data_IF_708076930851
#
_entry.id   IF_708076930851
#
_cell.length_a   1.000
_cell.length_b   1.000
_cell.length_c   1.000
_cell.angle_alpha   90.00
_cell.angle_beta   90.00
_cell.angle_gamma   90.00
#
_symmetry.space_group_name_H-M   'P 1'
#
loop_
_entity.id
_entity.type
_entity.pdbx_description
1 polymer ?
#
# COMPACT_ATOMS: atom_id res chain seq x y z
N UNK A 1 -6.91 6.80 12.80
CA UNK A 1 -6.78 7.00 11.15
C UNK A 1 -7.38 8.46 10.35
N UNK A 2 -8.96 8.92 11.30
CA UNK A 2 -9.19 10.48 10.61
C UNK A 2 -8.00 11.15 11.23
N UNK A 3 -7.19 10.74 12.30
CA UNK A 3 -6.10 12.13 12.88
C UNK A 3 -5.08 11.50 12.36
N UNK A 4 -4.69 10.64 11.36
CA UNK A 4 -3.18 10.44 10.63
C UNK A 4 -3.79 10.92 9.97
N UNK A 5 -4.86 10.51 8.76
CA UNK A 5 -5.26 10.89 7.58
C UNK A 5 -5.29 12.98 7.68
N UNK A 6 -5.84 13.48 8.70
CA UNK A 6 -5.69 15.04 8.78
C UNK A 6 -4.25 15.45 9.44
N UNK A 7 -3.83 14.77 10.08
CA UNK A 7 -1.97 15.23 10.35
C UNK A 7 -1.14 15.32 9.45
N UNK A 8 -1.41 14.30 8.53
CA UNK A 8 -0.36 13.67 7.39
C UNK A 8 -0.32 15.19 6.22
N UNK A 9 -1.03 15.88 6.45
CA UNK A 9 -1.58 16.81 5.37
C UNK A 9 -1.35 17.85 6.09
N UNK A 10 -1.20 17.99 7.60
CA UNK A 10 -1.21 19.64 8.31
C UNK A 10 0.10 19.90 8.74
N UNK A 11 1.10 18.78 9.17
CA UNK A 11 2.22 18.60 9.77
C UNK A 11 2.98 18.81 8.46
N UNK A 12 4.39 18.80 9.19
CA UNK A 12 5.64 18.05 8.45
C UNK A 12 5.84 16.89 8.71
N UNK A 13 6.35 16.68 7.73
CA UNK A 13 6.80 14.94 7.52
C UNK A 13 7.48 13.98 8.16
N UNK A 14 8.44 14.87 8.41
CA UNK A 14 9.17 14.80 9.93
C UNK A 14 8.59 14.46 11.32
N UNK A 15 8.10 15.38 11.78
CA UNK A 15 7.06 15.53 12.78
C UNK A 15 6.07 14.54 12.96
N UNK A 16 5.01 14.03 11.81
CA UNK A 16 4.50 13.26 11.34
C UNK A 16 5.16 11.77 11.55
N UNK A 17 5.66 11.43 11.06
CA UNK A 17 6.63 10.19 11.43
C UNK A 17 7.24 10.16 12.76
N UNK A 18 7.60 10.95 13.61
CA UNK A 18 7.75 11.25 14.93
C UNK A 18 6.88 10.64 15.99
N UNK A 19 5.73 11.44 15.60
CA UNK A 19 4.43 11.46 16.69
C UNK A 19 3.41 10.18 15.94
N UNK A 20 3.85 9.58 15.42
CA UNK A 20 3.20 8.32 14.99
C UNK A 20 3.83 6.98 15.04
N UNK A 21 2.83 5.87 15.24
CA UNK A 21 3.41 4.66 15.34
C UNK A 21 3.84 4.07 13.47
N UNK A 22 4.62 3.29 13.12
CA UNK A 22 5.17 2.51 11.66
C UNK A 22 3.80 2.75 11.09
N UNK A 23 2.74 2.10 11.28
CA UNK A 23 1.56 1.46 10.74
C UNK A 23 0.82 2.60 10.72
N UNK A 24 0.55 3.90 11.13
CA UNK A 24 -0.06 4.84 10.49
C UNK A 24 0.63 5.69 10.23
N UNK A 25 2.10 5.95 10.01
CA UNK A 25 2.64 6.88 8.96
C UNK A 25 2.64 6.17 7.93
N UNK A 26 2.58 4.76 7.93
CA UNK A 26 2.58 4.21 6.41
C UNK A 26 0.90 4.67 5.22
N UNK A 27 -0.11 4.56 6.60
CA UNK A 27 -1.13 4.52 5.97
C UNK A 27 -1.09 6.03 5.43
N UNK A 28 -0.94 6.91 6.39
CA UNK A 28 -0.93 8.55 6.15
C UNK A 28 -0.18 8.77 4.60
N UNK A 29 0.59 8.20 4.77
CA UNK A 29 1.64 8.71 3.02
C UNK A 29 1.14 7.73 2.08
N UNK A 30 0.17 6.39 2.38
CA UNK A 30 -0.31 5.93 1.45
C UNK A 30 -1.81 6.72 0.94
N UNK A 31 -2.02 7.61 1.94
CA UNK A 31 -3.84 8.24 1.71
C UNK A 31 -3.23 9.12 0.26
N UNK A 32 -2.24 9.70 1.54
CA UNK A 32 -1.56 11.40 0.88
C UNK A 32 -1.07 10.99 -0.88
N UNK A 33 -0.46 9.85 -0.85
CA UNK A 33 -0.13 9.66 -2.29
C UNK A 33 -1.24 8.91 -2.74
N UNK A 34 -2.03 8.74 -2.79
CA UNK A 34 -2.98 8.33 -3.57
C UNK A 34 -3.95 9.21 -4.15
N UNK A 35 -4.35 10.44 -2.87
CA UNK A 35 -4.76 11.59 -2.92
C UNK A 35 -4.07 12.37 -4.43
N UNK A 36 -2.70 12.44 -3.83
CA UNK A 36 -1.84 13.14 -5.35
C UNK A 36 -1.76 12.74 -6.13
N UNK A 37 -2.13 11.26 -6.64
CA UNK A 37 -1.85 10.45 -8.44
C UNK A 37 -3.03 11.15 -8.63
N UNK A 38 -4.42 10.52 -7.71
CA UNK A 38 -5.63 11.00 -8.42
C UNK A 38 -5.64 11.65 -8.77
N UNK A 39 -6.09 12.76 -8.18
CA UNK A 39 -5.70 14.76 -8.59
C UNK A 39 -5.22 15.14 -9.45
N UNK A 40 -3.79 14.36 -9.20
CA UNK A 40 -3.45 14.76 -10.69
C UNK A 40 -3.82 14.14 -12.08
N UNK A 41 -3.95 13.21 -12.79
CA UNK A 41 -4.56 12.30 -13.24
C UNK A 41 -5.96 13.10 -13.44
N UNK A 42 -6.86 13.21 -12.83
CA UNK A 42 -8.17 14.11 -12.75
C UNK A 42 -7.71 15.67 -13.25
N UNK A 43 -6.84 16.23 -13.00
CA UNK A 43 -6.73 17.69 -13.52
C UNK A 43 -5.57 17.54 -14.91
N UNK A 44 -5.31 16.31 -15.16
CA UNK A 44 -4.29 16.14 -16.19
C UNK A 44 -4.45 16.30 -17.41
N UNK A 45 -5.95 16.42 -18.14
CA UNK A 45 -6.63 16.77 -19.03
C UNK A 45 -6.50 18.38 -19.11
N UNK A 46 -6.83 18.97 -18.14
CA UNK A 46 -7.03 20.68 -18.03
C UNK A 46 -5.25 20.98 -18.44
N UNK A 47 -4.00 20.17 -17.49
CA UNK A 47 -2.88 20.83 -17.27
C UNK A 47 -2.32 19.95 -17.51
N UNK A 48 -1.48 19.56 -18.11
CA UNK A 48 -0.88 18.50 -18.89
C UNK A 48 0.68 18.43 -17.66
N UNK A 49 1.10 20.04 -17.46
CA UNK A 49 2.07 20.47 -15.83
C UNK A 49 1.78 19.49 -15.09
N UNK A 50 0.98 19.18 -14.23
CA UNK A 50 0.34 18.45 -13.09
C UNK A 50 1.05 17.80 -13.13
N UNK A 51 0.93 16.76 -13.45
CA UNK A 51 1.59 15.15 -13.70
C UNK A 51 3.06 15.38 -13.62
N UNK A 52 3.55 16.23 -14.09
CA UNK A 52 5.06 16.54 -13.90
C UNK A 52 5.44 17.28 -12.34
N UNK A 53 4.79 18.16 -12.16
CA UNK A 53 4.86 18.52 -10.56
C UNK A 53 5.01 17.97 -9.92
N UNK A 54 3.72 17.10 -9.91
CA UNK A 54 3.84 15.75 -8.82
C UNK A 54 4.66 15.02 -9.11
N UNK A 55 5.11 14.56 -9.80
CA UNK A 55 6.15 13.66 -9.78
C UNK A 55 7.51 14.39 -9.20
N UNK A 56 8.03 15.53 -9.23
CA UNK A 56 9.46 16.35 -8.71
C UNK A 56 8.72 16.36 -7.02
N UNK A 57 7.42 16.61 -6.53
CA UNK A 57 7.20 16.72 -5.15
C UNK A 57 7.98 14.99 -4.39
N UNK A 58 7.22 14.01 -5.33
CA UNK A 58 7.16 13.06 -5.01
C UNK A 58 8.76 12.60 -4.38
N UNK A 59 9.84 13.11 -5.60
CA UNK A 59 11.02 12.58 -5.96
C UNK A 59 11.80 13.33 -4.57
N UNK A 60 11.50 15.12 -4.29
CA UNK A 60 11.31 15.79 -2.85
C UNK A 60 11.60 15.13 -1.71
N UNK A 61 10.02 14.68 -1.48
CA UNK A 61 9.89 13.57 -0.12
C UNK A 61 10.85 12.41 0.10
N UNK A 62 10.88 11.87 -1.23
CA UNK A 62 12.16 10.56 -1.20
C UNK A 62 13.16 10.83 -1.00
N UNK A 63 13.63 12.38 -1.44
CA UNK A 63 14.74 12.52 -0.85
C UNK A 63 15.22 12.78 0.25
N UNK A 64 14.18 13.57 0.89
CA UNK A 64 14.21 13.85 2.58
C UNK A 64 13.79 12.51 3.24
N UNK A 65 12.94 11.51 3.04
CA UNK A 65 13.00 10.19 3.58
C UNK A 65 14.25 9.54 3.57
N UNK A 66 15.26 9.58 2.71
CA UNK A 66 16.49 8.94 2.06
C UNK A 66 17.69 9.38 3.16
N UNK A 67 17.35 11.13 3.31
CA UNK A 67 18.42 11.49 4.27
C UNK A 67 18.67 11.07 5.52
N UNK A 68 17.04 11.16 6.11
CA UNK A 68 16.73 10.93 7.58
C UNK A 68 17.80 8.94 7.63
N UNK A 69 17.45 8.55 6.62
CA UNK A 69 18.55 7.16 7.38
C UNK A 69 19.49 6.88 7.18
N UNK A 70 20.02 8.26 6.23
CA UNK A 70 22.05 8.72 6.54
C UNK A 70 22.00 9.37 8.11
N UNK A 71 21.35 9.90 8.70
CA UNK A 71 20.99 10.38 9.89
C UNK A 71 21.40 9.15 11.15
N UNK A 72 21.99 9.50 12.43
CA UNK A 72 21.89 8.83 13.54
C UNK A 72 21.02 8.59 14.31
N UNK A 73 19.98 7.44 13.87
CA UNK A 73 19.05 7.25 14.13
C UNK A 73 19.00 6.32 15.67
N UNK A 74 18.72 7.17 16.46
CA UNK A 74 18.80 7.31 17.98
C UNK A 74 18.39 5.67 18.30
N UNK A 75 17.34 5.37 17.70
CA UNK A 75 16.66 3.60 17.93
C UNK A 75 16.40 2.63 16.74
N UNK A 76 16.64 0.97 17.34
CA UNK A 76 16.72 0.35 15.76
C UNK A 76 15.20 0.46 15.53
N UNK A 77 13.99 0.74 15.89
CA UNK A 77 12.58 1.34 16.07
C UNK A 77 12.45 1.97 14.69
N UNK A 78 12.88 2.97 15.39
CA UNK A 78 13.13 4.03 13.92
C UNK A 78 13.68 4.24 12.77
N UNK A 79 14.75 3.55 12.77
CA UNK A 79 15.23 3.19 11.17
C UNK A 79 14.40 2.20 10.52
N UNK A 80 13.81 0.94 11.22
CA UNK A 80 13.31 0.14 10.51
C UNK A 80 11.93 1.08 10.09
N UNK A 81 11.64 2.19 10.74
CA UNK A 81 10.31 2.80 10.39
C UNK A 81 10.20 3.34 9.25
N UNK A 82 11.85 3.96 8.75
CA UNK A 82 11.90 5.13 7.84
C UNK A 82 12.49 3.90 6.58
N UNK A 83 13.36 2.62 7.32
CA UNK A 83 13.65 1.56 5.54
C UNK A 83 12.12 1.43 5.34
N UNK A 84 11.39 0.94 5.95
CA UNK A 84 10.18 0.62 5.46
C UNK A 84 9.08 1.35 4.62
N UNK A 85 9.18 2.68 5.13
CA UNK A 85 8.70 4.12 4.92
C UNK A 85 9.01 4.10 3.29
N UNK A 86 10.58 4.37 3.36
CA UNK A 86 11.20 4.42 1.84
C UNK A 86 11.23 3.33 0.63
N UNK A 87 11.18 2.21 1.51
CA UNK A 87 10.80 0.87 0.24
C UNK A 87 9.36 1.48 -0.06
N UNK A 88 8.12 1.61 0.68
CA UNK A 88 6.69 2.16 -0.08
C UNK A 88 7.12 3.22 -0.78
N UNK A 89 7.59 4.10 -0.67
CA UNK A 89 7.95 5.81 -1.11
C UNK A 89 8.69 5.49 -2.77
N UNK A 90 9.82 4.44 -2.86
CA UNK A 90 10.39 4.40 -4.00
C UNK A 90 9.63 3.33 -4.92
N UNK A 91 8.49 2.01 -4.43
CA UNK A 91 7.67 1.63 -5.40
C UNK A 91 6.52 3.21 -5.99
N UNK A 92 6.05 3.44 -4.80
CA UNK A 92 4.93 4.48 -5.22
C UNK A 92 5.83 5.76 -6.28
N UNK A 93 7.08 5.90 -6.45
CA UNK A 93 7.63 6.68 -7.17
C UNK A 93 7.61 6.34 -8.56
N UNK A 94 8.11 5.23 -8.48
CA UNK A 94 7.97 4.49 -9.70
C UNK A 94 7.02 3.66 -10.63
N UNK A 95 5.59 3.46 -9.55
CA UNK A 95 4.69 3.35 -10.40
C UNK A 95 4.14 4.82 -10.75
N UNK A 96 4.14 6.09 -10.09
CA UNK A 96 4.05 7.24 -10.63
C UNK A 96 4.87 7.74 -11.98
N UNK A 97 6.19 7.42 -12.12
CA UNK A 97 7.14 7.87 -13.11
C UNK A 97 6.25 6.85 -14.47
N UNK A 98 5.79 5.96 -14.34
CA UNK A 98 5.30 4.98 -15.39
C UNK A 98 4.09 5.39 -15.79
N UNK A 99 3.50 5.98 -15.01
CA UNK A 99 2.13 6.06 -15.25
C UNK A 99 2.58 7.53 -15.86
N UNK A 100 2.75 8.52 -15.82
CA UNK A 100 3.64 9.97 -16.22
C UNK A 100 3.98 10.03 -17.78
N UNK A 101 4.32 8.57 -17.80
CA UNK A 101 5.54 8.47 -18.83
C UNK A 101 4.50 7.55 -20.08
N UNK A 102 3.73 6.52 -19.50
CA UNK A 102 2.51 6.30 -20.51
C UNK A 102 1.48 7.53 -20.75
N UNK A 103 1.04 8.23 -20.24
CA UNK A 103 0.38 9.75 -20.03
C UNK A 103 0.77 10.58 -21.12
N UNK A 104 2.39 10.94 -21.47
CA UNK A 104 3.07 11.50 -22.40
C UNK A 104 2.85 10.69 -23.40
N UNK A 105 2.75 9.15 -23.49
CA UNK A 105 2.86 8.53 -24.69
C UNK A 105 1.66 8.38 -25.23
N UNK A 106 0.54 8.13 -25.13
CA UNK A 106 -0.91 8.45 -25.20
C UNK A 106 -1.52 9.49 -25.77
N UNK A 107 -2.10 9.60 -26.99
CA UNK A 107 -2.97 10.65 -27.75
C UNK A 107 -4.38 10.57 -26.74
N UNK A 108 -4.74 11.74 -25.87
CA UNK A 108 -5.17 11.65 -24.79
C UNK A 108 -5.05 11.45 -23.16
N UNK A 109 -3.99 11.66 -23.07
CA UNK A 109 -3.65 10.88 -21.89
C UNK A 109 -3.75 9.80 -21.03
N UNK A 110 -3.65 9.77 -19.98
CA UNK A 110 -4.27 8.60 -18.82
C UNK A 110 -5.34 9.54 -17.93
N UNK A 111 -6.39 8.75 -17.50
CA UNK A 111 -7.73 9.39 -16.78
C UNK A 111 -7.49 8.01 -15.27
N UNK A 112 -7.93 8.71 -14.21
CA UNK A 112 -8.14 8.37 -12.95
C UNK A 112 -9.21 6.93 -12.88
N UNK A 113 -9.53 6.76 -14.05
CA UNK A 113 -10.47 5.51 -14.49
C UNK A 113 -9.23 4.53 -15.73
N UNK A 114 -8.16 4.74 -15.97
CA UNK A 114 -7.68 3.64 -16.36
C UNK A 114 -7.08 2.46 -15.73
N UNK A 115 -6.75 1.41 -16.33
CA UNK A 115 -6.52 0.21 -15.47
C UNK A 115 -5.15 0.13 -14.92
N UNK A 116 -4.11 0.91 -15.06
CA UNK A 116 -2.79 1.54 -15.03
C UNK A 116 -2.31 1.91 -13.96
N UNK A 117 -4.17 2.94 -13.53
CA UNK A 117 -3.89 3.40 -12.33
C UNK A 117 -4.80 2.09 -10.94
N UNK A 118 -5.71 1.93 -11.51
CA UNK A 118 -6.73 1.19 -11.06
C UNK A 118 -6.43 -0.19 -10.36
N UNK A 119 -5.47 -1.13 -11.02
CA UNK A 119 -4.21 -1.93 -10.47
C UNK A 119 -3.62 -1.94 -9.54
N UNK A 120 -3.08 -0.54 -9.25
CA UNK A 120 -2.50 -0.56 -8.25
C UNK A 120 -3.04 -0.39 -6.54
N UNK A 121 -2.80 -0.57 -5.15
CA UNK A 121 -3.36 -0.80 -4.24
C UNK A 121 -3.69 1.05 -3.42
N UNK A 122 -4.39 1.50 -3.49
CA UNK A 122 -4.91 2.46 -3.69
C UNK A 122 -5.95 2.78 -2.13
N UNK A 123 -5.50 4.13 -1.88
CA UNK A 123 -5.79 4.03 0.29
C UNK A 123 -6.87 5.04 -0.01
N UNK A 124 -7.88 5.30 0.84
CA UNK A 124 -8.62 6.09 0.28
C UNK A 124 -9.14 6.15 2.48
N UNK A 125 -9.20 7.78 2.71
CA UNK A 125 -10.01 8.61 4.24
C UNK A 125 -11.96 8.51 3.54
N UNK A 126 -12.99 7.46 3.88
CA UNK A 126 -14.07 8.06 3.61
C UNK A 126 -14.88 7.79 4.92
N UNK A 127 -14.89 9.25 5.77
CA UNK A 127 -15.99 9.45 6.78
C UNK A 127 -17.45 8.98 6.98
N UNK A 128 -17.50 8.90 5.80
CA UNK A 128 -19.30 8.73 5.82
C UNK A 128 -19.65 7.62 5.08
N UNK A 129 -18.44 6.70 4.91
CA UNK A 129 -19.12 5.33 4.06
C UNK A 129 -19.91 4.38 5.58
N UNK A 130 -21.09 3.91 5.41
CA UNK A 130 -22.05 3.36 6.31
C UNK A 130 -21.57 1.93 5.21
N UNK A 131 -20.49 1.14 6.08
CA UNK A 131 -20.33 0.29 6.01
C UNK A 131 -21.62 -0.90 7.14
N UNK A 132 -21.90 -1.90 6.71
CA UNK A 132 -22.45 -2.68 7.24
C UNK A 132 -21.82 -3.33 9.07
N UNK A 133 -20.85 -3.13 8.72
CA UNK A 133 -19.57 -3.29 10.13
C UNK A 133 -19.57 -2.30 11.09
N UNK A 134 -20.13 -0.92 10.75
CA UNK A 134 -19.50 0.66 11.40
C UNK A 134 -19.21 1.71 10.40
N UNK A 135 -18.97 2.48 10.72
CA UNK A 135 -18.06 3.90 10.42
C UNK A 135 -16.44 3.70 10.55
N UNK A 136 -16.57 2.52 9.59
CA UNK A 136 -14.75 2.17 9.17
C UNK A 136 -14.76 2.94 7.63
N UNK A 137 -14.45 3.90 7.83
CA UNK A 137 -13.65 5.15 6.89
C UNK A 137 -12.60 5.03 5.88
N UNK A 138 -11.43 3.99 6.16
CA UNK A 138 -10.23 3.33 5.77
C UNK A 138 -10.79 2.41 4.88
N UNK A 139 -10.81 2.60 3.53
CA UNK A 139 -10.82 1.47 2.43
C UNK A 139 -9.59 1.32 1.48
N UNK A 140 -8.93 0.15 1.38
CA UNK A 140 -8.09 -0.01 0.21
C UNK A 140 -8.53 -0.51 -1.42
N UNK A 141 -8.85 -0.18 -1.87
CA UNK A 141 -9.55 -0.87 -3.50
C UNK A 141 -7.76 -1.12 -4.12
N UNK A 142 -8.30 -2.13 -5.15
CA UNK A 142 -7.24 -3.33 -5.92
C UNK A 142 -8.36 -3.56 -7.41
N UNK A 143 -7.95 -2.67 -8.44
CA UNK A 143 -8.86 -2.95 -9.38
C UNK A 143 -10.45 -2.34 -9.03
N UNK A 144 -11.27 -3.25 -9.12
CA UNK A 144 -12.99 -3.14 -9.06
C UNK A 144 -13.49 -3.70 -7.61
N UNK A 145 -12.28 -3.99 -6.74
CA UNK A 145 -12.33 -4.83 -5.54
C UNK A 145 -12.12 -3.66 -4.28
N UNK A 146 -12.91 -3.36 -3.13
CA UNK A 146 -12.84 -2.58 -2.36
C UNK A 146 -12.45 -3.33 -0.82
N UNK A 147 -11.76 -3.25 -0.31
CA UNK A 147 -11.45 -3.46 0.94
C UNK A 147 -11.90 -2.88 2.30
N UNK A 148 -12.23 -3.13 2.82
CA UNK A 148 -12.42 -3.04 4.65
C UNK A 148 -11.02 -2.66 5.67
N UNK A 149 -10.22 -1.16 4.94
CA UNK A 149 -8.55 -2.31 6.47
C UNK A 149 -9.08 -2.40 7.74
N UNK A 150 -8.30 -3.77 8.06
CA UNK A 150 -9.11 -4.58 8.95
C UNK A 150 -8.47 -3.99 10.89
N UNK A 151 -7.69 -2.86 10.29
CA UNK A 151 -6.85 -1.96 11.77
C UNK A 151 -6.04 -2.74 12.80
N UNK A 152 -6.13 -4.56 12.47
CA UNK A 152 -5.52 -5.30 13.33
C UNK A 152 -3.32 -4.97 13.15
N UNK A 153 -3.03 -4.63 14.46
CA UNK A 153 -1.76 -4.08 14.56
C UNK A 153 -0.58 -4.92 14.51
N UNK A 154 -0.02 -4.89 13.20
CA UNK A 154 1.32 -5.53 13.19
C UNK A 154 2.23 -5.04 12.92
N UNK A 155 2.36 -4.02 14.17
CA UNK A 155 3.92 -3.52 14.14
C UNK A 155 4.64 -2.52 13.27
N UNK A 156 6.13 -2.88 13.31
CA UNK A 156 6.65 -2.23 11.94
C UNK A 156 7.58 -3.64 11.40
N UNK A 157 6.53 -4.13 10.18
CA UNK A 157 7.23 -5.01 9.68
C UNK A 157 8.06 -4.55 8.25
N UNK A 158 8.77 -5.11 7.84
CA UNK A 158 9.50 -4.93 6.62
C UNK A 158 8.69 -5.18 5.48
N UNK A 159 8.67 -4.54 4.52
CA UNK A 159 7.88 -4.77 3.45
C UNK A 159 8.49 -5.21 2.14
N UNK A 160 7.57 -5.85 1.52
CA UNK A 160 8.17 -6.53 0.13
C UNK A 160 8.16 -5.51 -0.87
N UNK A 161 9.41 -5.87 -1.51
CA UNK A 161 10.14 -4.93 -2.79
C UNK A 161 8.95 -5.44 -3.92
N UNK A 162 7.79 -4.60 -4.46
CA UNK A 162 6.61 -4.78 -5.12
C UNK A 162 7.62 -4.71 -6.81
N UNK A 163 7.42 -6.19 -7.25
CA UNK A 163 7.70 -6.18 -9.00
C UNK A 163 6.46 -6.25 -9.78
N UNK A 164 6.51 -6.04 -11.05
CA UNK A 164 5.66 -6.56 -12.29
C UNK A 164 4.89 -7.84 -11.72
N UNK A 165 5.74 -8.96 -11.16
CA UNK A 165 5.04 -10.33 -11.28
C UNK A 165 4.23 -10.27 -9.79
N UNK A 166 5.17 -9.27 -8.94
CA UNK A 166 3.68 -9.29 -7.57
C UNK A 166 2.90 -8.95 -7.79
N UNK A 167 2.69 -7.36 -8.84
CA UNK A 167 1.62 -6.81 -9.23
C UNK A 167 0.48 -7.69 -9.88
N UNK A 168 1.01 -8.78 -10.51
CA UNK A 168 0.18 -9.46 -11.20
C UNK A 168 -0.63 -10.45 -9.78
N UNK A 169 0.36 -10.79 -8.97
CA UNK A 169 -0.52 -12.21 -7.80
C UNK A 169 -1.24 -11.16 -6.72
N UNK A 170 -0.89 -9.91 -6.53
CA UNK A 170 -1.89 -8.83 -6.00
C UNK A 170 -3.13 -8.67 -6.60
N UNK A 171 -3.18 -8.23 -7.84
CA UNK A 171 -4.55 -8.45 -8.54
C UNK A 171 -5.23 -9.89 -8.48
N UNK A 172 -4.58 -10.87 -8.48
CA UNK A 172 -5.71 -11.92 -8.62
C UNK A 172 -5.91 -12.50 -7.07
N UNK A 173 -4.61 -12.35 -6.20
CA UNK A 173 -5.89 -12.46 -4.92
C UNK A 173 -6.17 -11.67 -4.51
N UNK A 174 -6.56 -10.04 -4.52
CA UNK A 174 -7.29 -9.23 -4.28
C UNK A 174 -8.88 -9.84 -5.11
N UNK A 175 -8.89 -10.15 -6.44
CA UNK A 175 -10.01 -10.57 -7.26
C UNK A 175 -10.93 -11.70 -6.07
N UNK A 176 -9.63 -12.65 -6.09
CA UNK A 176 -10.35 -14.04 -5.41
C UNK A 176 -10.65 -13.48 -4.00
N UNK A 177 -10.07 -12.75 -2.74
CA UNK A 177 -10.76 -12.42 -1.58
C UNK A 177 -11.79 -11.47 -2.09
N UNK A 178 -12.10 -10.72 -2.81
CA UNK A 178 -13.46 -10.30 -3.16
C UNK A 178 -14.46 -11.02 -3.43
N UNK A 179 -14.41 -12.02 -4.17
CA UNK A 179 -15.43 -13.21 -4.63
C UNK A 179 -15.58 -13.57 -3.55
N UNK A 180 -14.94 -13.79 -2.22
CA UNK A 180 -14.98 -14.83 -1.22
C UNK A 180 -14.07 -16.40 -1.23
N UNK A 181 -13.03 -16.17 -2.31
CA UNK A 181 -12.47 -17.36 -2.93
C UNK A 181 -11.29 -17.13 -1.64
N UNK A 182 -10.21 -18.56 -2.38
CA UNK A 182 -9.17 -18.53 -2.10
C UNK A 182 -7.75 -18.33 -3.04
N UNK A 183 -6.84 -17.83 -2.70
CA UNK A 183 -6.10 -17.71 -3.63
C UNK A 183 -4.99 -19.03 -3.31
N UNK A 184 -4.23 -19.57 -4.76
CA UNK A 184 -3.15 -20.45 -4.63
C UNK A 184 -2.14 -20.07 -5.37
N UNK A 185 -1.22 -19.31 -4.67
CA UNK A 185 -0.38 -18.94 -5.75
C UNK A 185 0.92 -19.99 -5.89
N UNK A 186 1.27 -20.80 -7.15
CA UNK A 186 1.86 -21.88 -7.81
C UNK A 186 3.44 -21.92 -8.22
N UNK A 187 4.38 -22.18 -7.80
CA UNK A 187 5.38 -21.75 -8.62
C UNK A 187 6.66 -22.40 -7.87
N UNK A 188 8.05 -22.39 -8.24
CA UNK A 188 8.80 -23.61 -7.71
C UNK A 188 9.25 -22.60 -6.00
N UNK A 189 9.92 -23.30 -5.30
CA UNK A 189 10.32 -23.00 -4.03
C UNK A 189 10.92 -21.74 -4.03
N UNK A 190 11.51 -20.65 -3.06
CA UNK A 190 12.02 -19.67 -3.05
C UNK A 190 11.62 -18.34 -3.81
N UNK A 191 10.45 -18.44 -4.36
CA UNK A 191 9.84 -17.66 -5.40
C UNK A 191 9.19 -16.45 -4.61
N UNK A 192 8.79 -16.96 -3.22
CA UNK A 192 8.20 -15.34 -2.44
C UNK A 192 6.83 -15.62 -1.99
N UNK A 193 6.58 -16.33 -2.81
CA UNK A 193 4.72 -16.87 -2.81
C UNK A 193 4.60 -16.33 -1.14
N UNK A 194 5.02 -16.99 -0.50
CA UNK A 194 4.41 -16.92 1.43
C UNK A 194 4.49 -15.37 1.99
N UNK A 195 5.87 -14.44 1.30
CA UNK A 195 5.78 -13.03 1.32
C UNK A 195 4.74 -12.48 0.70
N UNK A 196 4.95 -12.51 -0.80
CA UNK A 196 3.82 -11.92 -1.25
C UNK A 196 2.01 -12.26 -0.85
N UNK A 197 1.54 -13.02 0.02
CA UNK A 197 0.62 -13.18 0.48
C UNK A 197 0.54 -12.55 2.05
N UNK A 198 1.88 -12.60 3.14
CA UNK A 198 1.82 -12.04 4.04
C UNK A 198 2.09 -10.10 3.92
N UNK A 199 2.43 -9.83 2.63
CA UNK A 199 2.59 -8.30 2.32
C UNK A 199 1.42 -7.55 1.82
N UNK A 200 0.57 -8.76 1.31
CA UNK A 200 -1.46 -8.46 1.12
C UNK A 200 -1.88 -8.53 2.57
N UNK A 201 -1.62 -9.07 2.95
CA UNK A 201 -2.35 -9.19 4.62
C UNK A 201 -1.66 -7.71 5.24
N UNK A 202 -0.20 -7.68 4.62
CA UNK A 202 -0.47 -5.95 5.83
C UNK A 202 -1.02 -4.80 5.05
N UNK A 203 -0.89 -5.21 3.77
CA UNK A 203 -1.68 -4.03 2.72
C UNK A 203 -3.43 -3.58 3.51
N UNK A 204 -3.47 -4.99 3.95
CA UNK A 204 -5.06 -4.95 3.74
C UNK A 204 -5.26 -4.26 5.49
N UNK A 205 -4.08 -4.23 6.44
CA UNK A 205 -4.44 -4.67 7.42
C UNK A 205 -4.78 -6.00 8.44
N UNK A 206 -4.59 -6.99 7.88
CA UNK A 206 -4.68 -8.22 8.48
C UNK A 206 -3.33 -9.23 8.81
N UNK A 207 -3.66 -10.07 10.24
CA UNK A 207 -3.02 -10.57 11.08
C UNK A 207 -2.87 -11.56 10.22
N UNK A 208 -1.57 -12.01 9.56
CA UNK A 208 -1.40 -13.45 8.52
C UNK A 208 -0.63 -14.26 9.67
N UNK A 209 -1.54 -15.77 9.67
CA UNK A 209 -0.74 -16.89 9.88
C UNK A 209 -0.53 -18.00 8.81
N UNK A 210 1.05 -18.27 9.35
CA UNK A 210 1.35 -19.38 8.27
C UNK A 210 1.67 -20.27 9.05
N UNK A 211 1.10 -21.46 8.51
CA UNK A 211 1.03 -23.00 8.99
C UNK A 211 1.87 -23.84 7.61
N UNK A 212 2.74 -24.62 7.91
CA UNK A 212 3.16 -25.22 6.87
C UNK A 212 3.05 -26.76 7.58
N UNK A 213 2.21 -27.47 6.26
CA UNK A 213 1.39 -28.43 6.15
C UNK A 213 2.56 -29.36 6.37
N UNK A 214 2.17 -30.55 6.87
CA UNK A 214 3.45 -32.30 7.62
C UNK A 214 2.50 -33.28 7.18
N UNK A 215 3.37 -34.44 6.17
CA UNK A 215 2.18 -35.51 6.57
C UNK A 215 1.59 -35.80 7.64
N UNK A 216 2.35 -35.26 8.89
CA UNK A 216 2.49 -36.26 10.37
C UNK A 216 0.98 -34.96 10.76
N UNK A 217 0.62 -33.98 9.85
CA UNK A 217 -0.83 -33.42 10.62
C UNK A 217 -2.04 -34.24 10.53
N UNK A 218 -2.97 -34.09 11.75
CA UNK A 218 -4.31 -34.56 11.53
C UNK A 218 -5.00 -33.62 11.79
N UNK A 219 -6.28 -34.07 11.13
CA UNK A 219 -7.82 -33.01 10.77
C UNK A 219 -7.64 -32.09 12.10
N UNK A 220 -7.49 -32.95 13.58
CA UNK A 220 -7.37 -32.04 14.95
C UNK A 220 -6.53 -30.81 15.14
N UNK A 221 -5.98 -30.97 14.20
CA UNK A 221 -4.70 -30.13 14.40
C UNK A 221 -5.11 -28.54 13.99
N UNK A 222 -5.77 -29.11 12.57
CA UNK A 222 -6.47 -27.53 11.60
C UNK A 222 -7.23 -27.04 12.28
N UNK A 223 -8.29 -28.09 12.48
CA UNK A 223 -9.62 -27.40 13.91
C UNK A 223 -8.64 -26.37 14.32
N UNK A 224 -7.63 -27.02 15.47
CA UNK A 224 -6.99 -26.01 16.28
C UNK A 224 -6.59 -24.57 15.50
N UNK A 225 -6.47 -24.63 14.63
CA UNK A 225 -6.18 -23.50 13.75
C UNK A 225 -7.25 -22.23 13.39
N UNK A 226 -8.04 -23.09 13.11
CA UNK A 226 -9.51 -22.48 12.84
C UNK A 226 -10.43 -21.91 14.17
N UNK A 227 -9.82 -22.41 15.33
CA UNK A 227 -10.60 -22.24 16.40
C UNK A 227 -10.06 -20.82 17.23
#
# INVERSE_FOLDING_TARGET
>A
CETAAAQCAEMSLGDFVDANCAQFALLGIQFNWTAQCQEALEKAKQNKAIVQDTNRQQLVVLQELSSWCLNDLKTKMNRRKIETLVTIHVHQRDVFEDLARLHRSRKGGLDAGDFEWLKQARFYWRPDAKDDHGPSACVVAVCDVEFTYSFEYLGCKERLVITPLTDRCYITLSQALGMHLGGAPAGPAGTGKTETVKDLGRALGVFVVVTNCTDQQRYTDMAKIFK
#
